data_IF_220721942678
#
_entry.id   IF_220721942678
#
_cell.length_a   1.000
_cell.length_b   1.000
_cell.length_c   1.000
_cell.angle_alpha   90.00
_cell.angle_beta   90.00
_cell.angle_gamma   90.00
#
_symmetry.space_group_name_H-M   'P 1'
#
loop_
_entity.id
_entity.type
_entity.pdbx_description
1 polymer ?
#
# COMPACT_ATOMS: atom_id res chain seq x y z
N UNK A 1 -2.55 20.96 22.85
CA UNK A 1 -3.26 20.43 22.27
C UNK A 1 -2.96 18.85 21.37
N UNK A 2 -3.24 17.95 21.94
CA UNK A 2 -2.46 16.57 21.72
C UNK A 2 -2.63 16.25 20.07
N UNK A 3 -1.25 16.28 19.80
CA UNK A 3 -0.81 15.48 18.16
C UNK A 3 -0.78 14.05 18.52
N UNK A 4 -0.95 14.12 19.78
CA UNK A 4 -0.83 11.80 19.98
C UNK A 4 -2.32 11.48 19.30
N UNK A 5 -3.54 11.22 19.25
CA UNK A 5 -4.42 10.65 18.73
C UNK A 5 -4.46 10.18 17.49
N UNK A 6 -4.01 10.72 16.48
CA UNK A 6 -3.80 10.60 14.97
C UNK A 6 -2.43 10.42 14.18
N UNK A 7 -2.17 9.68 13.50
CA UNK A 7 -0.71 9.54 12.89
C UNK A 7 -0.75 10.29 11.80
N UNK A 8 0.85 10.74 11.55
CA UNK A 8 1.27 11.55 10.43
C UNK A 8 0.50 11.29 9.24
N UNK A 9 0.04 9.82 8.85
CA UNK A 9 -0.49 9.32 7.55
C UNK A 9 -2.33 9.85 7.66
N UNK A 10 -2.77 9.24 8.91
CA UNK A 10 -4.32 9.65 9.20
C UNK A 10 -4.39 11.43 9.20
N UNK A 11 -3.09 12.04 9.34
CA UNK A 11 -3.80 14.02 9.02
C UNK A 11 -3.53 13.87 7.42
N UNK A 12 -2.84 13.12 6.68
CA UNK A 12 -2.48 13.35 5.44
C UNK A 12 -3.96 13.00 4.82
N UNK A 13 -4.00 12.08 4.74
CA UNK A 13 -5.55 11.49 4.91
C UNK A 13 -7.11 12.47 4.71
N UNK A 14 -6.62 12.73 6.24
CA UNK A 14 -7.92 14.01 6.46
C UNK A 14 -8.09 15.15 5.62
N UNK A 15 -6.65 15.56 5.50
CA UNK A 15 -5.95 17.32 5.03
C UNK A 15 -6.86 16.88 3.39
N UNK A 16 -6.51 15.78 2.81
CA UNK A 16 -6.59 15.35 0.97
C UNK A 16 -8.10 15.15 1.01
N UNK A 17 -8.50 14.74 1.80
CA UNK A 17 -10.44 14.62 1.90
C UNK A 17 -10.48 15.88 2.06
N UNK A 18 -10.20 16.35 3.03
CA UNK A 18 -10.55 18.15 3.21
C UNK A 18 -10.36 19.05 1.60
N UNK A 19 -9.75 18.48 1.55
CA UNK A 19 -9.50 19.52 -0.25
C UNK A 19 -10.20 19.21 -1.36
N UNK A 20 -10.75 17.59 -1.73
CA UNK A 20 -11.70 17.09 -2.23
C UNK A 20 -13.14 17.53 -2.21
N UNK A 21 -13.59 18.55 -0.37
CA UNK A 21 -14.69 18.73 -0.39
C UNK A 21 -15.17 19.88 -1.23
N UNK A 22 -16.48 20.19 -1.55
CA UNK A 22 -16.78 21.15 -2.64
C UNK A 22 -17.19 22.25 -1.49
N UNK A 23 -17.03 23.63 -1.98
CA UNK A 23 -17.61 24.86 -1.50
C UNK A 23 -19.06 24.89 -0.88
N UNK A 24 -18.76 25.06 0.92
CA UNK A 24 -19.85 25.18 1.16
C UNK A 24 -20.06 24.13 2.34
N UNK A 25 -19.66 22.81 1.64
CA UNK A 25 -19.55 21.08 2.62
C UNK A 25 -18.72 21.39 3.87
N UNK A 26 -17.48 22.05 3.53
CA UNK A 26 -16.24 21.91 4.55
C UNK A 26 -16.65 21.94 6.22
N UNK A 27 -17.74 22.66 6.57
CA UNK A 27 -18.40 22.97 7.72
C UNK A 27 -19.03 21.26 8.53
N UNK A 28 -19.74 21.11 7.43
CA UNK A 28 -20.18 19.55 7.41
C UNK A 28 -19.50 18.17 7.40
N UNK A 29 -18.21 18.70 6.86
CA UNK A 29 -17.55 17.71 6.47
C UNK A 29 -16.76 17.42 8.33
N UNK A 30 -16.15 18.57 8.57
CA UNK A 30 -15.47 18.82 9.84
C UNK A 30 -16.19 18.24 11.07
N UNK A 31 -17.32 18.87 11.04
CA UNK A 31 -18.42 18.46 12.24
C UNK A 31 -18.40 16.79 12.23
N UNK A 32 -18.84 15.91 11.23
CA UNK A 32 -18.55 14.92 10.69
C UNK A 32 -17.18 13.69 11.30
N UNK A 33 -16.07 14.74 11.28
CA UNK A 33 -15.32 13.91 11.76
C UNK A 33 -14.70 14.32 12.74
N UNK A 34 -15.17 15.27 13.66
CA UNK A 34 -15.09 15.92 14.89
C UNK A 34 -13.58 16.52 14.73
N UNK A 35 -13.36 17.06 13.87
CA UNK A 35 -12.17 17.84 13.56
C UNK A 35 -11.92 19.20 13.67
N UNK A 36 -11.40 20.23 14.31
CA UNK A 36 -11.31 21.23 14.47
C UNK A 36 -10.87 22.33 13.71
N UNK A 37 -11.34 23.62 12.86
CA UNK A 37 -10.57 24.06 12.12
C UNK A 37 -9.51 24.69 12.29
N UNK A 38 -9.37 24.88 13.40
CA UNK A 38 -8.01 25.57 13.08
C UNK A 38 -6.90 24.13 13.17
N UNK A 39 -7.04 23.41 14.04
CA UNK A 39 -6.06 21.97 13.74
C UNK A 39 -5.91 21.31 12.17
N UNK A 40 -6.97 21.65 11.75
CA UNK A 40 -7.19 21.59 10.24
C UNK A 40 -6.16 21.98 9.00
N UNK A 41 -6.39 23.21 9.24
CA UNK A 41 -5.78 24.91 8.74
C UNK A 41 -4.38 24.23 8.93
N UNK A 42 -3.97 23.93 10.78
CA UNK A 42 -2.64 23.42 11.08
C UNK A 42 -1.69 22.27 9.83
N UNK A 43 -2.48 21.49 10.20
CA UNK A 43 -2.22 20.19 9.11
C UNK A 43 -2.31 20.39 7.99
N UNK A 44 -3.38 21.15 6.92
CA UNK A 44 -3.14 21.25 5.79
C UNK A 44 -1.84 21.96 5.41
N UNK A 45 -1.37 22.87 6.09
CA UNK A 45 -0.16 23.46 6.21
C UNK A 45 1.39 22.77 6.08
N UNK A 46 1.37 22.11 6.67
CA UNK A 46 2.19 20.68 6.94
C UNK A 46 2.03 19.96 6.15
N UNK A 47 1.15 19.21 5.12
CA UNK A 47 1.16 18.47 4.35
C UNK A 47 1.48 19.23 2.77
N UNK A 48 1.03 20.50 2.67
CA UNK A 48 1.23 21.40 1.78
C UNK A 48 2.85 21.53 1.55
N UNK A 49 3.35 21.53 2.74
CA UNK A 49 5.05 21.84 2.68
C UNK A 49 6.05 21.07 2.97
N UNK A 50 4.89 19.79 2.18
CA UNK A 50 6.10 18.27 2.73
C UNK A 50 6.48 17.81 4.15
N UNK A 51 6.25 18.53 4.98
CA UNK A 51 6.82 18.64 6.51
C UNK A 51 5.84 17.65 7.38
N UNK A 52 4.76 17.05 6.74
CA UNK A 52 4.39 16.24 7.87
C UNK A 52 4.92 15.50 8.85
N UNK A 53 6.11 14.89 8.43
CA UNK A 53 7.01 13.99 9.07
C UNK A 53 8.26 14.66 9.89
N UNK A 54 7.91 15.97 9.48
CA UNK A 54 9.36 16.81 10.37
C UNK A 54 9.00 17.72 11.27
N UNK A 55 7.66 17.50 11.98
CA UNK A 55 6.45 18.39 12.63
C UNK A 55 6.57 20.00 12.67
N UNK A 56 7.39 20.56 11.66
CA UNK A 56 8.09 22.07 11.67
C UNK A 56 7.28 22.69 10.32
N UNK A 57 6.77 23.46 10.71
CA UNK A 57 5.69 24.53 9.30
C UNK A 57 6.48 25.77 9.28
N UNK A 58 6.93 25.24 7.21
CA UNK A 58 7.59 26.70 7.33
C UNK A 58 7.11 28.18 6.70
N UNK A 59 7.54 28.68 7.48
CA UNK A 59 6.92 30.25 7.48
C UNK A 59 6.72 31.34 6.27
N UNK A 60 6.50 30.34 5.49
CA UNK A 60 5.78 30.97 3.54
C UNK A 60 5.74 29.65 2.89
N UNK A 61 4.52 29.02 3.38
CA UNK A 61 4.60 27.72 2.26
C UNK A 61 3.25 28.62 1.28
N UNK A 62 3.63 28.49 -0.27
CA UNK A 62 2.79 28.69 -1.22
C UNK A 62 1.65 28.42 -1.12
N UNK A 63 0.62 29.39 -1.56
CA UNK A 63 -0.98 28.71 -1.50
C UNK A 63 -1.09 27.73 -2.79
N UNK A 64 -1.06 26.51 -2.80
CA UNK A 64 -1.02 25.47 -3.72
C UNK A 64 -2.76 25.68 -3.96
N UNK A 65 -3.14 26.11 -5.28
CA UNK A 65 -4.85 26.31 -5.52
C UNK A 65 -5.65 25.51 -5.48
N UNK A 66 -6.70 25.48 -5.76
CA UNK A 66 -8.11 24.47 -5.51
C UNK A 66 -8.14 23.55 -6.26
N UNK A 67 -7.53 23.91 -7.68
CA UNK A 67 -7.46 22.60 -8.64
C UNK A 67 -6.27 21.75 -8.62
N UNK A 68 -5.05 22.20 -8.29
CA UNK A 68 -3.51 21.63 -7.66
C UNK A 68 -3.97 20.88 -6.10
N UNK A 69 -4.64 21.51 -5.49
CA UNK A 69 -5.14 20.55 -4.73
C UNK A 69 -5.98 19.46 -4.65
N UNK A 70 -7.24 19.46 -5.86
CA UNK A 70 -7.37 18.10 -6.10
C UNK A 70 -6.77 17.31 -6.93
N UNK A 71 -6.12 17.61 -7.71
CA UNK A 71 -5.01 16.67 -8.46
C UNK A 71 -4.43 16.06 -7.49
N UNK A 72 -3.30 16.67 -6.64
CA UNK A 72 -2.71 16.39 -5.70
C UNK A 72 -3.34 15.36 -5.13
N UNK A 73 -4.79 15.32 -4.73
CA UNK A 73 -5.74 14.08 -3.81
C UNK A 73 -5.75 12.98 -4.49
N UNK A 74 -6.07 13.53 -6.17
CA UNK A 74 -6.54 12.73 -7.07
C UNK A 74 -5.00 11.27 -7.31
N UNK A 75 -4.24 12.11 -7.25
CA UNK A 75 -2.49 11.20 -7.58
C UNK A 75 -2.74 10.50 -6.42
N UNK A 76 -2.40 10.76 -5.19
CA UNK A 76 -2.39 10.08 -4.39
C UNK A 76 -3.11 8.84 -3.70
N UNK A 77 -4.92 9.22 -4.55
CA UNK A 77 -5.55 7.88 -4.15
C UNK A 77 -5.23 7.39 -5.05
N UNK A 78 -4.66 7.44 -6.59
CA UNK A 78 -4.49 6.70 -7.85
C UNK A 78 -3.47 6.04 -7.47
N UNK A 79 -2.18 6.60 -5.99
CA UNK A 79 -0.79 6.01 -5.92
C UNK A 79 -1.19 5.25 -5.14
N UNK A 80 -1.92 5.14 -3.77
CA UNK A 80 -2.36 4.12 -3.18
C UNK A 80 -3.07 3.11 -3.61
N UNK A 81 -3.88 3.32 -4.83
CA UNK A 81 -4.20 2.29 -5.51
C UNK A 81 -3.29 1.23 -6.50
N UNK A 82 -2.60 2.18 -6.95
CA UNK A 82 -1.50 1.58 -7.89
C UNK A 82 -0.51 0.56 -6.73
N UNK A 83 -0.06 1.22 -5.58
CA UNK A 83 0.48 0.43 -4.61
C UNK A 83 -0.08 -0.84 -4.16
N UNK A 84 -1.01 -0.99 -4.24
CA UNK A 84 -2.29 -2.14 -3.58
C UNK A 84 -2.15 -3.33 -4.66
N UNK A 85 -2.29 -2.72 -5.94
CA UNK A 85 -1.93 -3.71 -7.08
C UNK A 85 -0.58 -4.40 -7.42
N UNK A 86 0.31 -3.29 -7.31
CA UNK A 86 1.62 -3.89 -6.92
C UNK A 86 1.85 -5.26 -5.83
N UNK A 87 1.00 -4.83 -4.85
CA UNK A 87 1.67 -5.80 -3.53
C UNK A 87 0.76 -6.75 -3.66
N UNK A 88 -0.24 -6.88 -4.29
CA UNK A 88 -1.05 -8.15 -4.64
C UNK A 88 -0.30 -8.75 -6.02
N UNK A 89 0.24 -8.00 -7.26
CA UNK A 89 0.46 -8.69 -8.21
C UNK A 89 2.21 -9.02 -7.74
N UNK A 90 2.60 -8.81 -6.65
CA UNK A 90 3.69 -9.64 -6.45
C UNK A 90 3.45 -10.54 -5.31
N UNK A 91 2.53 -10.73 -4.44
CA UNK A 91 1.87 -11.87 -3.77
C UNK A 91 1.71 -13.27 -4.91
N UNK A 92 1.00 -12.76 -6.08
CA UNK A 92 0.57 -13.59 -6.84
C UNK A 92 1.58 -14.73 -7.39
N UNK A 93 2.88 -13.82 -8.30
CA UNK A 93 3.94 -13.92 -8.57
C UNK A 93 4.47 -14.86 -7.78
N UNK A 94 4.83 -14.67 -6.23
CA UNK A 94 5.29 -15.29 -5.53
C UNK A 94 4.62 -16.80 -5.51
N UNK A 95 3.04 -16.93 -5.55
CA UNK A 95 2.44 -18.30 -4.94
C UNK A 95 2.96 -19.13 -6.69
N UNK A 96 3.05 -18.43 -7.68
CA UNK A 96 3.32 -19.20 -8.93
C UNK A 96 3.99 -19.69 -8.89
N UNK A 97 5.58 -18.96 -8.28
CA UNK A 97 6.66 -19.15 -8.56
C UNK A 97 6.57 -20.56 -7.46
N UNK A 98 6.12 -20.69 -6.23
CA UNK A 98 5.90 -22.09 -5.48
C UNK A 98 5.52 -23.17 -6.05
N UNK A 99 4.31 -22.49 -6.59
CA UNK A 99 4.11 -24.08 -7.66
C UNK A 99 4.72 -24.69 -8.74
N UNK A 100 5.46 -23.89 -9.84
CA UNK A 100 6.60 -24.24 -10.41
C UNK A 100 7.42 -24.74 -9.92
N UNK A 101 8.06 -24.63 -8.99
CA UNK A 101 9.22 -24.95 -7.60
C UNK A 101 8.52 -26.33 -7.18
N UNK A 102 7.44 -26.74 -6.82
CA UNK A 102 6.89 -27.96 -6.48
C UNK A 102 6.82 -28.76 -7.35
N UNK A 103 5.99 -28.58 -8.47
CA UNK A 103 5.92 -29.30 -9.93
C UNK A 103 7.11 -29.86 -10.37
N UNK A 104 8.27 -28.76 -10.09
CA UNK A 104 9.71 -29.02 -10.56
C UNK A 104 10.19 -30.41 -10.00
N UNK A 105 10.33 -30.40 -8.44
CA UNK A 105 10.33 -30.87 -7.65
C UNK A 105 9.63 -32.41 -7.50
N UNK A 106 8.55 -32.25 -7.88
CA UNK A 106 7.56 -33.84 -8.71
C UNK A 106 8.01 -34.11 -9.32
N UNK A 107 8.12 -34.05 -10.94
CA UNK A 107 9.18 -34.16 -12.15
C UNK A 107 10.23 -34.42 -11.90
N UNK A 108 11.19 -34.15 -11.10
CA UNK A 108 12.20 -34.74 -10.50
C UNK A 108 12.18 -36.38 -9.90
N UNK A 109 11.26 -36.51 -8.78
CA UNK A 109 11.06 -37.52 -8.23
C UNK A 109 10.78 -38.46 -9.34
N UNK A 110 9.61 -38.35 -9.95
CA UNK A 110 9.12 -39.17 -11.04
C UNK A 110 10.11 -39.46 -11.95
N UNK A 111 11.32 -38.81 -12.46
CA UNK A 111 12.59 -39.20 -13.22
C UNK A 111 13.89 -40.10 -12.16
N UNK A 112 13.80 -39.60 -11.10
CA UNK A 112 14.53 -40.05 -10.14
C UNK A 112 14.14 -41.99 -9.45
N UNK A 113 12.71 -41.64 -9.56
CA UNK A 113 12.13 -43.05 -9.24
C UNK A 113 11.53 -44.34 -10.19
N UNK A 114 12.23 -44.23 -11.50
CA UNK A 114 12.47 -44.90 -12.78
C UNK A 114 13.99 -45.43 -12.57
N UNK A 115 13.82 -46.89 -11.99
CA UNK A 115 15.09 -47.51 -12.30
C UNK A 115 16.07 -47.96 -11.18
N UNK A 116 16.72 -48.84 -9.94
CA UNK A 116 16.77 -50.08 -11.33
C UNK A 116 15.47 -51.37 -9.98
N UNK A 117 14.74 -52.07 -10.66
CA UNK A 117 14.79 -53.61 -10.61
C UNK A 117 14.23 -54.44 -11.75
N UNK A 118 15.98 -54.34 -12.23
CA UNK A 118 16.32 -55.74 -13.02
C UNK A 118 16.51 -57.00 -11.84
N UNK A 119 15.41 -57.51 -11.26
CA UNK A 119 15.46 -59.22 -10.84
C UNK A 119 15.64 -59.93 -12.07
N UNK A 120 17.05 -60.90 -11.51
CA UNK A 120 17.59 -61.47 -12.25
C UNK A 120 18.01 -63.09 -11.06
N UNK A 121 16.49 -63.57 -10.62
CA UNK A 121 16.61 -64.77 -10.18
C UNK A 121 16.06 -65.94 -10.76
N UNK A 122 17.14 -66.10 -11.49
CA UNK A 122 17.20 -67.61 -12.57
C UNK A 122 18.52 -68.24 -12.37
N UNK A 123 19.33 -69.51 -11.85
CA UNK A 123 18.42 -70.77 -12.10
C UNK A 123 19.43 -71.59 -11.08
N UNK A 124 18.98 -72.54 -10.74
CA UNK A 124 19.54 -73.91 -10.17
C UNK A 124 21.20 -74.23 -10.38
N UNK A 125 21.95 -74.54 -9.79
CA UNK A 125 22.02 -76.13 -9.18
C UNK A 125 23.13 -77.15 -10.04
N UNK A 126 23.73 -78.32 -9.46
CA UNK A 126 24.40 -78.76 -8.35
C UNK A 126 25.98 -78.83 -8.20
#
# INVERSE_FOLDING_TARGET
>A
MEYSEFTPEQWRDLVLEYLAVPHGQRQAWRKARGVREYTLQTWRRKVLAGVVQSGRIPRGGVLVSMEENQELARLHAENKQLRAELDAAKAAAESSARVVDALGKAIELLRGGAAPKGSDGTDSRP
#
